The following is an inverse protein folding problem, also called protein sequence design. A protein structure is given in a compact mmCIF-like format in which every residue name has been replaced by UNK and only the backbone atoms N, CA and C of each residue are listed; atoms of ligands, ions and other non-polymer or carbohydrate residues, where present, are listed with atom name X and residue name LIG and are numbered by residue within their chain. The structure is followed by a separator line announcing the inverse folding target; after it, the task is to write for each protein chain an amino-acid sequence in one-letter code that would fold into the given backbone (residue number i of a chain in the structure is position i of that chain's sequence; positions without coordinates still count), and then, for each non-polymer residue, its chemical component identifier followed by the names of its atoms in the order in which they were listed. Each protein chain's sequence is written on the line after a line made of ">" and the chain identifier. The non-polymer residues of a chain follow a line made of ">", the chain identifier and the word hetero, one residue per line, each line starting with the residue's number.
data_IF_588469528466
#
_entry.id   IF_588469528466
#
_cell.length_a   1.000
_cell.length_b   1.000
_cell.length_c   1.000
_cell.angle_alpha   90.00
_cell.angle_beta   90.00
_cell.angle_gamma   90.00
#
_symmetry.space_group_name_H-M   'P 1'
#
loop_
_entity.id
_entity.type
_entity.pdbx_description
1 polymer ?
#
# COMPACT_ATOMS: atom_id res chain seq x y z
N UNK A 1 -5.45 24.56 -2.76
CA UNK A 1 -4.34 22.98 -3.75
C UNK A 1 -4.87 23.05 -4.94
N UNK A 2 -5.91 23.47 -5.60
CA UNK A 2 -5.56 23.33 -6.91
C UNK A 2 -5.65 24.44 -7.62
N UNK A 3 -4.62 25.36 -7.38
CA UNK A 3 -4.53 27.11 -7.19
C UNK A 3 -3.60 26.80 -8.88
N UNK A 4 -2.56 26.01 -8.61
CA UNK A 4 -1.33 25.99 -9.96
C UNK A 4 -2.04 24.23 -10.20
N UNK A 5 -1.63 23.88 -11.50
CA UNK A 5 -1.41 22.55 -12.19
C UNK A 5 -0.98 21.89 -11.40
N UNK A 6 1.02 22.59 -11.24
CA UNK A 6 1.68 21.61 -10.35
C UNK A 6 0.96 21.04 -8.72
N UNK A 7 0.42 21.71 -8.15
CA UNK A 7 -0.14 21.65 -6.97
C UNK A 7 -1.16 20.37 -7.06
N UNK A 8 -1.84 21.26 -8.26
CA UNK A 8 -3.43 19.96 -8.61
C UNK A 8 -2.88 18.37 -9.21
N UNK A 9 -1.51 18.55 -9.49
CA UNK A 9 -1.22 17.44 -10.14
C UNK A 9 -0.39 16.64 -8.76
N UNK A 10 0.35 17.15 -7.85
CA UNK A 10 0.56 16.62 -6.86
C UNK A 10 -0.74 16.14 -5.68
N UNK A 11 -1.33 16.75 -5.29
CA UNK A 11 -3.01 16.11 -4.71
C UNK A 11 -3.31 15.02 -5.15
N UNK A 12 -3.71 15.29 -6.81
CA UNK A 12 -3.98 14.01 -7.60
C UNK A 12 -3.49 12.45 -7.83
N UNK A 13 -1.77 12.93 -7.75
CA UNK A 13 -1.08 11.81 -7.78
C UNK A 13 -0.88 11.39 -6.36
N UNK A 14 -0.98 12.09 -5.18
CA UNK A 14 -1.45 11.44 -3.58
C UNK A 14 -2.34 10.98 -3.57
N UNK A 15 -3.44 11.44 -4.30
CA UNK A 15 -4.89 10.68 -4.05
C UNK A 15 -4.63 9.07 -4.82
N UNK A 16 -4.15 9.08 -6.02
CA UNK A 16 -3.87 7.70 -6.62
C UNK A 16 -3.35 6.67 -5.71
N UNK A 17 -1.67 7.77 -4.96
CA UNK A 17 -1.01 6.43 -4.45
C UNK A 17 -1.77 6.22 -2.87
N UNK A 18 -2.77 6.96 -2.70
CA UNK A 18 -3.27 6.31 -1.48
C UNK A 18 -4.80 5.37 -1.93
N UNK A 19 -5.07 5.86 -2.61
CA UNK A 19 -6.13 5.04 -3.19
C UNK A 19 -5.70 3.24 -3.27
N UNK A 20 -4.28 2.70 -4.11
CA UNK A 20 -3.67 1.46 -4.48
C UNK A 20 -3.41 1.09 -3.13
N UNK A 21 -2.85 2.05 -1.71
CA UNK A 21 -2.16 1.58 -0.59
C UNK A 21 -3.63 1.04 0.22
N UNK A 22 -4.57 1.88 0.23
CA UNK A 22 -6.06 1.59 0.36
C UNK A 22 -6.59 0.38 0.08
N UNK A 23 -6.78 -0.24 -1.19
CA UNK A 23 -6.98 -1.30 -2.18
C UNK A 23 -6.24 -2.14 -1.82
N UNK A 24 -4.52 -1.87 -2.01
CA UNK A 24 -3.53 -3.28 -1.41
C UNK A 24 -4.23 -4.09 0.16
N UNK A 25 -4.61 -2.91 0.82
CA UNK A 25 -4.97 -3.29 2.26
C UNK A 25 -5.95 -3.87 2.70
N UNK A 26 -6.96 -3.77 2.14
CA UNK A 26 -8.57 -4.27 2.05
C UNK A 26 -8.58 -5.50 1.06
N UNK A 27 -7.61 -5.14 -0.26
CA UNK A 27 -7.80 -6.59 -1.36
C UNK A 27 -7.09 -7.68 -0.46
N UNK A 28 -6.03 -7.69 0.47
CA UNK A 28 -5.45 -8.42 0.84
C UNK A 28 -6.09 -9.18 2.01
N UNK A 29 -6.87 -8.11 3.29
CA UNK A 29 -7.06 -8.48 4.27
C UNK A 29 -8.53 -9.37 4.26
N UNK A 30 -9.60 -8.68 3.62
CA UNK A 30 -10.94 -8.60 3.32
C UNK A 30 -10.67 -10.27 2.52
N UNK A 31 -9.82 -11.01 1.78
CA UNK A 31 -9.78 -11.66 0.68
C UNK A 31 -9.12 -13.06 1.11
N UNK A 32 -8.29 -12.81 2.48
CA UNK A 32 -7.29 -13.65 2.86
C UNK A 32 -8.13 -14.92 3.15
N UNK A 33 -9.33 -14.88 4.34
CA UNK A 33 -9.74 -16.31 4.34
C UNK A 33 -9.84 -17.17 3.34
N UNK A 34 -10.62 -16.32 2.38
CA UNK A 34 -10.86 -17.46 0.56
C UNK A 34 -9.63 -17.49 -0.10
N UNK A 35 -8.40 -16.81 0.35
CA UNK A 35 -6.70 -17.78 -0.26
C UNK A 35 -6.71 -18.62 0.40
N UNK A 36 -6.65 -18.93 1.94
CA UNK A 36 -6.37 -19.92 2.76
C UNK A 36 -7.31 -20.85 2.33
N UNK A 37 -8.65 -20.70 2.31
CA UNK A 37 -9.20 -21.81 1.89
C UNK A 37 -9.50 -22.37 0.43
N UNK A 38 -8.79 -21.79 -0.10
CA UNK A 38 -9.33 -22.40 -1.53
C UNK A 38 -7.77 -22.93 -2.07
N UNK A 39 -6.75 -22.07 -1.49
CA UNK A 39 -5.59 -22.81 -1.90
C UNK A 39 -4.96 -23.76 -1.20
N UNK A 40 -5.26 -23.72 0.39
CA UNK A 40 -4.27 -24.56 1.73
C UNK A 40 -5.64 -25.70 1.92
N UNK A 41 -6.50 -25.62 1.77
CA UNK A 41 -7.94 -26.57 2.37
C UNK A 41 -7.93 -26.57 3.77
N UNK A 42 -7.32 -25.38 4.58
CA UNK A 42 -6.31 -25.38 5.50
C UNK A 42 -7.90 -24.66 6.61
N UNK A 43 -8.06 -25.07 8.08
CA UNK A 43 -9.03 -24.62 8.95
C UNK A 43 -8.94 -22.78 9.24
N UNK A 44 -10.32 -22.54 9.56
CA UNK A 44 -10.69 -21.04 9.81
C UNK A 44 -9.62 -20.44 10.91
N UNK A 45 -9.42 -20.76 11.86
CA UNK A 45 -8.41 -20.81 12.68
C UNK A 45 -7.07 -20.31 12.79
N UNK A 46 -6.50 -21.01 11.19
CA UNK A 46 -5.57 -20.51 10.46
C UNK A 46 -5.16 -18.89 10.46
N UNK A 47 -6.18 -18.06 9.86
CA UNK A 47 -6.38 -16.79 9.51
C UNK A 47 -6.13 -15.87 10.58
N UNK A 48 -6.56 -16.56 11.57
CA UNK A 48 -5.87 -15.38 12.96
C UNK A 48 -4.12 -14.96 13.13
N UNK A 49 -3.87 -16.53 13.08
CA UNK A 49 -2.01 -16.88 13.13
C UNK A 49 -1.67 -15.78 11.72
N UNK A 50 -1.91 -15.94 10.56
CA UNK A 50 -1.69 -14.80 9.68
C UNK A 50 -1.88 -13.28 10.21
N UNK A 51 -3.06 -13.11 9.72
CA UNK A 51 -3.34 -11.41 10.80
C UNK A 51 -2.37 -11.45 11.71
N UNK A 52 -2.16 -12.07 12.56
CA UNK A 52 -1.14 -11.61 13.49
C UNK A 52 0.37 -11.17 13.40
N UNK A 53 0.53 -12.41 12.12
CA UNK A 53 2.04 -12.22 11.63
C UNK A 53 1.88 -11.19 11.02
N UNK A 54 1.17 -10.69 10.11
CA UNK A 54 0.71 -9.75 9.18
C UNK A 54 1.27 -8.18 9.77
N UNK A 55 0.43 -8.07 11.21
CA UNK A 55 0.28 -7.00 11.86
C UNK A 55 1.56 -7.22 12.69
N UNK A 56 2.53 -8.02 12.73
CA UNK A 56 4.09 -7.83 13.26
C UNK A 56 4.81 -7.22 12.40
N UNK A 57 4.54 -7.87 11.11
CA UNK A 57 5.53 -7.45 9.56
C UNK A 57 4.71 -5.77 9.37
N UNK A 58 3.86 -5.31 9.54
CA UNK A 58 3.38 -3.76 9.08
C UNK A 58 4.02 -3.38 10.67
N UNK A 59 4.22 -3.69 12.18
CA UNK A 59 4.35 -2.74 12.84
C UNK A 59 6.09 -2.66 12.69
N UNK A 60 6.55 -3.43 12.21
CA UNK A 60 8.24 -3.30 12.47
C UNK A 60 8.52 -2.87 10.49
N UNK A 61 7.56 -2.90 9.53
CA UNK A 61 7.69 -1.90 8.76
C UNK A 61 7.05 -0.32 8.72
N UNK A 62 6.71 -0.46 9.67
CA UNK A 62 6.69 1.34 9.81
C UNK A 62 7.35 1.97 10.58
N UNK A 63 8.09 1.04 11.49
CA UNK A 63 9.32 1.54 12.05
C UNK A 63 10.66 1.31 11.09
N UNK A 64 10.99 0.57 10.00
CA UNK A 64 11.31 0.88 9.22
C UNK A 64 11.33 1.87 7.70
N UNK A 65 10.14 1.90 7.85
CA UNK A 65 9.98 2.76 6.71
C UNK A 65 10.72 4.39 7.03
N UNK A 66 9.81 4.58 8.57
CA UNK A 66 10.23 5.85 9.06
C UNK A 66 11.81 5.81 9.31
N UNK A 67 12.50 5.22 9.52
CA UNK A 67 13.70 5.37 9.89
C UNK A 67 14.69 5.21 7.90
N UNK A 68 13.53 4.95 7.57
CA UNK A 68 14.92 4.71 5.68
C UNK A 68 13.66 6.56 5.31
N UNK A 69 12.26 7.03 5.45
CA UNK A 69 11.91 7.79 5.22
C UNK A 69 12.77 9.33 5.59
N UNK A 70 13.53 9.55 7.22
CA UNK A 70 14.33 10.35 7.71
C UNK A 70 15.59 10.31 7.05
N UNK A 71 16.28 9.36 6.75
CA UNK A 71 17.52 9.24 6.92
C UNK A 71 17.66 9.70 4.78
N UNK A 72 17.14 8.84 4.10
CA UNK A 72 16.99 8.66 2.63
C UNK A 72 16.07 9.62 2.13
N UNK A 73 15.30 10.47 2.66
CA UNK A 73 13.93 10.86 2.82
C UNK A 73 12.92 9.91 1.95
N UNK A 74 11.71 11.09 1.62
CA UNK A 74 10.30 10.28 1.17
C UNK A 74 10.28 9.59 0.02
N UNK A 75 10.70 10.08 -0.71
CA UNK A 75 10.97 9.55 -2.76
C UNK A 75 11.29 7.87 -2.49
N UNK A 76 12.59 7.93 -1.74
CA UNK A 76 13.28 6.48 -1.55
C UNK A 76 12.80 5.94 -0.88
N UNK A 77 11.93 5.92 0.26
CA UNK A 77 11.42 5.28 1.01
C UNK A 77 9.99 4.85 0.04
N UNK A 78 9.48 5.98 -0.38
CA UNK A 78 8.14 5.05 -0.95
C UNK A 78 8.29 4.32 -2.15
N UNK A 79 9.46 4.89 -2.74
CA UNK A 79 10.42 3.71 -3.76
C UNK A 79 10.30 1.99 -3.34
N UNK A 80 11.15 2.14 -2.17
CA UNK A 80 11.77 0.59 -1.93
C UNK A 80 10.50 -0.22 -1.14
N UNK A 81 9.57 0.55 -0.96
CA UNK A 81 8.21 -0.02 -0.09
C UNK A 81 7.21 -0.44 -1.37
N UNK A 82 7.18 0.67 -2.40
CA UNK A 82 5.98 0.02 -3.75
C UNK A 82 6.49 -0.83 -4.19
N UNK A 83 7.86 -1.08 -4.62
CA UNK A 83 8.55 -1.99 -5.32
C UNK A 83 8.34 -3.37 -4.60
N UNK A 84 8.83 -3.16 -3.04
CA UNK A 84 8.67 -4.62 -2.42
C UNK A 84 7.51 -5.15 -2.42
N UNK A 85 6.31 -4.00 -2.14
CA UNK A 85 4.94 -4.08 -2.22
C UNK A 85 4.71 -5.23 -3.60
N UNK A 86 5.19 -4.61 -4.52
CA UNK A 86 4.32 -4.63 -5.89
C UNK A 86 5.08 -6.78 -6.24
N UNK A 87 6.30 -7.29 -5.69
CA UNK A 87 7.10 -7.95 -5.45
C UNK A 87 5.97 -9.32 -5.00
N UNK A 88 6.26 -8.67 -3.25
CA UNK A 88 5.86 -9.65 -2.29
C UNK A 88 4.11 -9.93 -2.38
N UNK A 89 3.08 -9.35 -3.28
CA UNK A 89 1.74 -9.37 -3.33
C UNK A 89 1.92 -10.43 -4.61
N UNK A 90 2.84 -10.74 -5.31
CA UNK A 90 2.58 -11.85 -6.19
C UNK A 90 2.76 -12.88 -6.06
N UNK A 91 4.09 -12.84 -4.75
CA UNK A 91 4.46 -14.16 -4.58
C UNK A 91 3.60 -14.64 -3.45
N UNK A 92 2.64 -14.02 -3.02
CA UNK A 92 1.38 -15.00 -2.43
C UNK A 92 0.58 -15.63 -2.88
N UNK A 93 0.75 -15.89 -4.01
CA UNK A 93 -0.28 -16.60 -5.17
C UNK A 93 0.77 -18.19 -5.05
N UNK A 94 1.87 -17.92 -4.85
CA UNK A 94 2.81 -19.21 -4.73
C UNK A 94 2.95 -19.79 -3.04
N UNK A 95 1.96 -19.27 -2.39
CA UNK A 95 1.91 -19.90 -0.90
C UNK A 95 1.72 -21.06 -1.34
N UNK A 96 2.64 -22.23 -0.83
CA UNK A 96 1.71 -23.84 -0.40
C UNK A 96 1.65 -24.23 0.89
N UNK A 97 2.26 -23.71 1.79
CA UNK A 97 1.38 -24.23 3.16
C UNK A 97 1.68 -23.04 3.76
N UNK A 98 1.17 -23.97 5.59
CA UNK A 98 0.50 -22.30 6.43
C UNK A 98 1.96 -21.45 6.39
N UNK A 99 3.53 -22.23 6.71
CA UNK A 99 4.16 -21.67 6.88
C UNK A 99 5.02 -20.27 6.21
N UNK A 100 4.57 -20.90 5.10
CA UNK A 100 5.29 -20.08 3.67
C UNK A 100 3.75 -18.51 3.51
N UNK A 101 2.89 -19.23 4.09
CA UNK A 101 1.87 -18.52 3.90
C UNK A 101 2.40 -17.19 5.14
N UNK A 102 2.40 -17.39 6.20
CA UNK A 102 2.36 -16.71 7.39
C UNK A 102 3.77 -15.77 7.31
N UNK A 103 4.96 -16.33 6.71
CA UNK A 103 5.74 -15.51 6.12
C UNK A 103 5.74 -14.62 5.42
N UNK A 104 5.06 -14.90 4.00
CA UNK A 104 4.74 -14.05 3.21
C UNK A 104 3.79 -12.66 4.07
N UNK A 105 3.00 -13.40 4.59
CA UNK A 105 1.40 -12.62 5.54
C UNK A 105 2.60 -11.34 5.99
N UNK A 106 3.37 -11.61 6.83
CA UNK A 106 4.61 -10.68 7.32
C UNK A 106 5.05 -9.74 6.14
N UNK A 107 6.25 -10.72 5.44
CA UNK A 107 6.42 -9.37 4.65
C UNK A 107 5.87 -8.78 3.70
N UNK A 108 4.43 -8.96 3.13
CA UNK A 108 3.63 -8.10 2.67
C UNK A 108 2.70 -6.98 3.77
N UNK A 109 2.73 -7.81 4.44
CA UNK A 109 2.37 -6.13 5.85
C UNK A 109 3.35 -5.40 6.23
N UNK A 110 4.56 -6.02 5.90
CA UNK A 110 6.07 -4.87 6.16
C UNK A 110 5.90 -4.03 4.87
N UNK A 111 6.10 -4.82 3.82
CA UNK A 111 5.98 -3.93 2.53
C UNK A 111 4.69 -2.72 2.72
N UNK A 112 3.66 -3.65 2.14
CA UNK A 112 1.93 -2.99 1.28
C UNK A 112 1.61 -2.04 2.91
N UNK A 113 1.88 -2.31 4.03
CA UNK A 113 1.40 -1.26 5.06
C UNK A 113 2.60 -0.73 6.21
N UNK A 114 3.53 -1.01 5.91
CA UNK A 114 4.26 -0.27 6.75
C UNK A 114 4.48 1.25 5.93
N UNK A 115 4.38 1.51 4.82
CA UNK A 115 4.53 3.29 4.28
C UNK A 115 3.28 3.95 4.55
N UNK A 116 2.39 3.36 5.56
CA UNK A 116 0.81 3.88 5.31
C UNK A 116 1.15 5.33 6.16
N UNK A 117 2.18 5.42 7.53
CA UNK A 117 2.38 6.63 8.11
C UNK A 117 3.27 7.51 7.47
N UNK A 118 3.74 7.61 6.53
CA UNK A 118 4.32 8.05 5.15
C UNK A 118 3.70 8.97 4.39
N UNK A 119 2.34 8.66 4.43
CA UNK A 119 1.60 9.62 3.47
C UNK A 119 1.43 10.77 4.70
N UNK A 120 1.21 10.85 5.57
CA UNK A 120 0.80 11.60 6.37
C UNK A 120 2.03 12.83 6.54
N UNK A 121 2.97 12.58 7.08
CA UNK A 121 4.30 12.91 7.07
C UNK A 121 4.50 13.67 5.77
N UNK A 122 4.72 13.07 4.32
CA UNK A 122 4.66 13.91 3.36
C UNK A 122 3.70 14.92 2.85
N UNK A 123 2.08 14.67 3.05
CA UNK A 123 1.33 16.07 3.55
C UNK A 123 1.30 16.92 4.27
N UNK A 124 1.88 16.98 5.08
CA UNK A 124 2.02 17.82 6.42
C UNK A 124 3.82 18.46 6.02
N UNK A 125 4.37 17.89 5.17
CA UNK A 125 5.68 18.51 4.19
C UNK A 125 5.43 19.60 3.21
N UNK A 126 4.74 18.55 2.52
CA UNK A 126 3.54 19.18 1.57
C UNK A 126 3.32 20.75 1.28
N UNK A 127 2.01 20.52 1.87
CA UNK A 127 0.71 21.62 2.32
C UNK A 127 1.30 22.89 3.43
N UNK A 128 0.94 24.24 3.38
CA UNK A 128 1.08 24.70 4.01
C UNK A 128 0.21 24.84 5.74
N UNK A 129 0.58 25.16 6.92
CA UNK A 129 -0.05 24.82 7.88
C UNK A 129 -1.57 25.36 8.26
N UNK A 130 -2.05 25.97 7.47
CA UNK A 130 -3.83 26.40 7.16
C UNK A 130 -4.57 25.63 6.54
N UNK A 131 -3.92 24.76 5.25
CA UNK A 131 -4.73 23.97 4.29
C UNK A 131 -4.47 22.25 4.54
N UNK A 132 -3.27 21.73 5.35
CA UNK A 132 -2.72 21.13 5.80
C UNK A 132 -3.77 19.95 5.81
N UNK A 133 -3.91 19.93 7.15
CA UNK A 133 -5.75 19.47 7.70
C UNK A 133 -6.97 18.81 6.67
N UNK A 134 -6.86 20.30 5.85
CA UNK A 134 -8.03 19.64 4.61
C UNK A 134 -7.25 18.86 3.69
N UNK A 135 -6.05 18.72 3.05
CA UNK A 135 -5.53 18.21 2.30
C UNK A 135 -5.34 16.84 2.71
N UNK A 136 -4.98 16.32 4.00
CA UNK A 136 -4.82 15.07 4.95
C UNK A 136 -6.24 14.80 3.81
N UNK A 137 -7.25 15.35 4.70
CA UNK A 137 -8.22 14.95 5.08
C UNK A 137 -9.16 14.72 3.47
N UNK A 138 -9.09 15.43 2.64
CA UNK A 138 -9.30 14.56 1.21
C UNK A 138 -8.66 13.95 0.59
N UNK A 139 -7.18 14.10 0.55
CA UNK A 139 -6.55 12.71 -0.34
C UNK A 139 -6.53 11.39 0.54
N UNK A 140 -6.57 11.51 1.77
CA UNK A 140 -6.63 10.17 2.59
C UNK A 140 -9.17 9.68 2.28
N UNK A 141 -9.93 10.68 2.29
CA UNK A 141 -10.96 10.22 1.95
C UNK A 141 -10.71 9.77 0.57
N UNK A 142 -10.61 10.44 -0.37
CA UNK A 142 -11.06 10.10 -1.70
C UNK A 142 -10.04 8.95 -2.27
N UNK A 143 -9.16 8.66 -1.22
CA UNK A 143 -8.37 6.77 -1.28
C UNK A 143 -9.60 6.45 -0.55
N UNK A 144 -9.70 6.50 0.49
CA UNK A 144 -10.82 5.53 1.21
C UNK A 144 -12.18 5.31 0.32
N UNK A 145 -12.72 6.15 -0.33
CA UNK A 145 -14.14 6.37 -1.24
C UNK A 145 -13.35 5.26 -1.94
N UNK A 146 -12.16 6.01 -3.05
CA UNK A 146 -12.40 4.69 -4.13
C UNK A 146 -11.66 3.48 -3.95
N UNK A 147 -10.38 3.71 -3.00
CA UNK A 147 -10.00 2.19 -2.83
C UNK A 147 -10.56 1.13 -1.49
N UNK A 148 -11.60 1.59 -1.23
CA UNK A 148 -12.80 0.66 -0.84
C UNK A 148 -13.43 -0.69 -1.55
N UNK A 149 -13.95 0.29 -2.50
CA UNK A 149 -14.36 -0.70 -3.34
C UNK A 149 -13.42 -1.62 -4.18
N UNK A 150 -12.23 -1.38 -3.69
CA UNK A 150 -11.33 -2.25 -4.17
C UNK A 150 -11.98 -4.12 -3.91
N UNK A 151 -12.47 -3.81 -2.84
CA UNK A 151 -12.87 -5.59 -2.35
C UNK A 151 -14.11 -6.29 -3.60
N UNK A 152 -14.78 -4.93 -3.72
CA UNK A 152 -15.62 -5.71 -4.93
C UNK A 152 -15.52 -6.25 -6.29
N UNK A 153 -14.31 -5.23 -6.47
CA UNK A 153 -13.31 -5.60 -7.93
C UNK A 153 -12.29 -6.92 -7.96
N UNK A 154 -11.83 -7.30 -6.74
CA UNK A 154 -11.49 -8.36 -6.30
C UNK A 154 -12.55 -9.60 -5.93
N UNK A 155 -13.20 -9.22 -5.83
CA UNK A 155 -14.19 -10.50 -5.45
C UNK A 155 -14.81 -11.12 -6.84
N UNK A 156 -15.19 -9.75 -8.28
CA UNK A 156 -15.25 -9.79 -9.44
C UNK A 156 -14.31 -11.02 -9.85
N UNK A 157 -13.06 -10.75 -9.71
CA UNK A 157 -11.60 -11.03 -10.32
C UNK A 157 -11.68 -12.63 -9.79
N UNK A 158 -12.10 -12.94 -8.40
CA UNK A 158 -11.92 -14.02 -7.24
C UNK A 158 -12.78 -15.15 -8.35
N UNK A 159 -14.11 -14.46 -8.81
CA UNK A 159 -15.15 -15.26 -9.19
C UNK A 159 -14.92 -15.92 -10.37
N UNK A 160 -14.33 -14.73 -11.41
CA UNK A 160 -13.86 -15.35 -12.53
C UNK A 160 -12.81 -15.66 -13.08
N UNK A 161 -11.55 -15.26 -11.68
CA UNK A 161 -10.53 -15.54 -12.44
C UNK A 161 -9.47 -16.66 -11.28
N UNK A 162 -8.07 -16.98 -11.29
CA UNK A 162 -7.59 -17.64 -10.12
C UNK A 162 -6.76 -16.61 -9.74
N UNK A 163 -6.30 -16.80 -8.52
CA UNK A 163 -5.73 -15.94 -7.38
C UNK A 163 -4.46 -15.98 -8.10
N UNK A 164 -3.86 -16.04 -9.08
CA UNK A 164 -2.44 -15.08 -9.48
C UNK A 164 -2.92 -14.23 -10.38
N UNK A 165 -4.00 -14.19 -11.68
CA UNK A 165 -4.61 -13.32 -11.40
C UNK A 165 -4.46 -11.56 -11.11
N UNK A 166 -5.60 -12.09 -9.55
CA UNK A 166 -5.91 -11.27 -8.88
C UNK A 166 -4.30 -10.51 -8.24
N UNK A 167 -3.60 -11.48 -7.99
CA UNK A 167 -2.52 -11.11 -7.20
C UNK A 167 -1.46 -10.39 -8.05
N UNK A 168 -1.59 -10.32 -9.64
CA UNK A 168 -0.76 -9.68 -10.84
C UNK A 168 -1.53 -8.22 -10.52
N UNK A 169 -3.11 -8.14 -10.40
CA UNK A 169 -3.60 -7.18 -10.68
C UNK A 169 -3.25 -5.92 -9.33
N UNK A 170 -2.84 -6.58 -8.33
CA UNK A 170 -2.77 -6.29 -7.15
C UNK A 170 -0.85 -5.47 -7.21
N UNK A 171 -0.30 -6.15 -7.81
CA UNK A 171 1.05 -5.85 -8.34
C UNK A 171 1.17 -4.93 -8.88
N UNK A 172 0.14 -4.70 -10.18
CA UNK A 172 -0.01 -3.83 -11.01
C UNK A 172 -0.21 -2.44 -10.62
N UNK A 173 -0.98 -2.38 -9.28
CA UNK A 173 -1.36 -1.46 -9.01
C UNK A 173 -0.36 -0.66 -8.17
N UNK A 174 0.17 -1.58 -7.58
CA UNK A 174 1.32 -1.14 -7.00
C UNK A 174 3.11 -0.05 -8.32
N UNK A 175 2.74 -1.14 -8.64
CA UNK A 175 3.77 -0.14 -9.63
C UNK A 175 3.13 0.62 -10.28
N UNK A 176 1.88 0.87 -10.88
CA UNK A 176 1.07 2.07 -11.39
C UNK A 176 1.29 3.11 -10.13
N UNK A 177 1.53 2.59 -8.87
CA UNK A 177 1.64 4.00 -7.55
C UNK A 177 3.06 4.86 -7.61
N UNK A 178 3.62 3.43 -7.96
CA UNK A 178 5.16 4.12 -8.15
C UNK A 178 5.75 4.90 -9.28
N UNK A 179 4.69 4.24 -10.27
CA UNK A 179 5.23 5.35 -11.80
C UNK A 179 4.69 6.94 -11.01
N UNK A 180 3.08 6.83 -10.43
CA UNK A 180 2.88 8.18 -10.06
C UNK A 180 3.53 8.66 -8.84
N UNK A 181 4.02 7.70 -8.24
CA UNK A 181 5.29 7.97 -7.33
C UNK A 181 6.63 9.03 -8.01
N UNK A 182 6.98 8.47 -8.68
CA UNK A 182 8.26 9.31 -9.37
C UNK A 182 7.66 10.93 -10.44
N UNK A 183 6.90 10.63 -10.82
CA UNK A 183 6.40 11.88 -11.28
C UNK A 183 5.86 13.31 -10.53
N UNK A 184 6.07 12.77 -9.08
CA UNK A 184 5.15 13.80 -8.01
C UNK A 184 6.58 15.04 -7.93
N UNK A 185 6.76 16.41 -8.15
CA UNK A 185 7.39 17.27 -7.94
C UNK A 185 8.06 17.64 -6.28
N UNK A 186 7.09 17.69 -5.80
CA UNK A 186 6.70 17.50 -4.45
C UNK A 186 7.93 16.71 -3.47
N UNK A 187 7.57 15.25 -3.94
CA UNK A 187 8.71 14.15 -2.87
C UNK A 187 9.85 14.62 -3.45
N UNK A 188 10.68 15.10 -4.85
CA UNK A 188 11.68 15.53 -5.62
C UNK A 188 12.17 16.18 -4.97
N UNK A 189 11.84 16.75 -4.02
CA UNK A 189 11.95 18.43 -3.17
C UNK A 189 12.44 18.14 -2.00
N UNK A 190 11.24 17.38 -1.51
CA UNK A 190 11.96 17.14 -0.05
C UNK A 190 12.93 16.65 0.15
N UNK A 191 13.36 15.18 -0.94
CA UNK A 191 14.36 14.51 -1.13
C UNK A 191 15.45 15.23 -1.32
N UNK A 192 15.25 16.24 -1.91
CA UNK A 192 16.78 17.45 -2.12
C UNK A 192 17.49 17.99 -0.47
N UNK A 193 16.33 18.57 0.20
CA UNK A 193 16.35 19.22 1.41
C UNK A 193 16.80 18.41 2.55
N UNK A 194 16.72 17.26 2.53
CA UNK A 194 16.98 15.94 3.69
C UNK A 194 18.50 15.83 3.46
N UNK A 195 19.48 16.26 2.45
CA UNK A 195 20.82 15.81 2.61
C UNK A 195 21.50 16.97 2.84
#
# INVERSE_FOLDING_TARGET
>A
MFSTPRLAWQTLGLMIMMTVQIAGYFGLMNWLPTIVQKQLNLNVSNSSLWMIATIIGMSIGMMTFGSIFDYFGPRRAFAIFLIGSALMVYTLSLAQNMATLLVIGAVVGFFSNGMFGGYGAVISRLYPTEIRSSANNIIVNVGRAIGGFSSVVIGILMDRYNLGVVMGFLSALYIISFIVMITLPGLKNLSKVAK
#
